data_IF_224640129990
#
_entry.id   IF_224640129990
#
_cell.length_a   1.000
_cell.length_b   1.000
_cell.length_c   1.000
_cell.angle_alpha   90.00
_cell.angle_beta   90.00
_cell.angle_gamma   90.00
#
_symmetry.space_group_name_H-M   'P 1'
#
loop_
_entity.id
_entity.type
_entity.pdbx_description
1 polymer ?
#
# COMPACT_ATOMS: atom_id res chain seq x y z
N UNK A 1 6.90 -3.40 -4.55
CA UNK A 1 6.44 -3.13 -6.01
C UNK A 1 4.84 -3.19 -6.00
N UNK A 2 3.99 -3.01 -6.31
CA UNK A 2 2.62 -3.14 -6.79
C UNK A 2 2.60 -2.78 -8.71
N UNK A 3 2.18 -3.84 -9.01
CA UNK A 3 1.78 -3.88 -10.77
C UNK A 3 0.24 -4.17 -10.84
N UNK A 4 -0.23 -3.25 -11.80
CA UNK A 4 -1.50 -3.69 -12.02
C UNK A 4 -2.28 -2.99 -13.62
N UNK A 5 -2.99 -3.48 -14.25
CA UNK A 5 -3.51 -2.85 -15.46
C UNK A 5 -4.39 -1.54 -15.34
N UNK A 6 -5.03 -1.24 -13.62
CA UNK A 6 -5.42 -0.25 -13.56
C UNK A 6 -4.79 0.24 -12.34
N UNK A 7 -5.42 1.65 -11.43
CA UNK A 7 -5.07 2.19 -10.45
C UNK A 7 -4.60 1.59 -9.19
N UNK A 8 -3.35 1.46 -8.86
CA UNK A 8 -2.75 0.71 -7.65
C UNK A 8 -1.87 1.65 -6.61
N UNK A 9 -1.97 1.24 -5.23
CA UNK A 9 -1.28 1.48 -4.30
C UNK A 9 -0.64 0.70 -3.47
N UNK A 10 0.36 0.87 -2.87
CA UNK A 10 1.30 -0.48 -1.75
C UNK A 10 1.72 0.58 -0.96
N UNK A 11 1.52 0.14 0.53
CA UNK A 11 2.59 0.47 1.70
C UNK A 11 2.97 -0.66 2.31
N UNK A 12 3.80 -0.31 2.66
CA UNK A 12 4.74 -1.40 3.99
C UNK A 12 5.45 -1.26 5.02
N UNK A 13 5.04 -1.11 6.59
CA UNK A 13 5.56 -0.48 7.47
C UNK A 13 6.36 -1.74 8.20
N UNK A 14 7.26 -1.62 9.36
CA UNK A 14 7.86 -1.94 10.32
C UNK A 14 7.11 -1.72 11.72
N UNK A 15 6.07 -3.03 12.41
CA UNK A 15 5.47 -2.47 13.64
C UNK A 15 6.83 -2.27 14.30
N UNK A 16 7.01 -0.96 14.72
CA UNK A 16 7.69 -0.28 16.03
C UNK A 16 7.47 0.19 17.31
N UNK A 17 7.65 0.79 18.17
CA UNK A 17 6.83 1.02 19.72
C UNK A 17 6.83 3.06 18.86
N UNK A 18 5.62 3.34 18.97
CA UNK A 18 5.23 4.70 18.63
C UNK A 18 4.59 5.17 19.71
N UNK A 19 4.26 6.78 20.49
CA UNK A 19 3.41 7.30 21.05
C UNK A 19 1.72 7.15 20.03
N UNK A 20 0.97 6.07 20.43
CA UNK A 20 -0.48 6.33 19.90
C UNK A 20 -0.96 7.69 19.77
N UNK A 21 -1.01 8.40 20.27
CA UNK A 21 -1.46 9.93 20.66
C UNK A 21 -1.09 10.50 19.68
N UNK A 22 -0.26 10.30 18.60
CA UNK A 22 0.15 11.01 17.08
C UNK A 22 -0.58 10.44 16.16
N UNK A 23 -1.56 9.18 16.46
CA UNK A 23 -2.64 8.78 16.24
C UNK A 23 -3.88 10.08 15.43
N UNK A 24 -4.02 11.03 16.99
CA UNK A 24 -4.99 12.23 16.98
C UNK A 24 -4.78 13.56 15.74
N UNK A 25 -3.42 13.02 15.09
CA UNK A 25 -3.05 13.99 13.80
C UNK A 25 -3.22 13.50 12.39
N UNK A 26 -3.13 12.44 12.46
CA UNK A 26 -3.51 11.65 11.58
C UNK A 26 -4.70 10.80 11.40
N UNK A 27 -5.45 10.31 11.97
CA UNK A 27 -6.30 9.60 11.75
C UNK A 27 -7.80 10.53 12.17
N UNK A 28 -9.33 10.20 11.56
CA UNK A 28 -10.26 10.30 11.90
C UNK A 28 -10.94 10.33 13.55
N UNK A 29 -11.47 10.38 13.97
CA UNK A 29 -12.20 10.46 15.26
C UNK A 29 -12.34 8.97 15.42
N UNK A 30 -12.86 8.40 14.22
CA UNK A 30 -13.72 6.90 14.59
C UNK A 30 -12.51 5.83 14.37
N UNK A 31 -11.32 6.39 13.86
CA UNK A 31 -10.72 5.30 13.55
C UNK A 31 -9.23 5.83 14.19
N UNK A 32 -9.52 6.59 14.93
CA UNK A 32 -8.79 6.83 16.41
C UNK A 32 -9.77 6.35 17.68
N UNK A 33 -10.46 6.19 17.82
CA UNK A 33 -11.40 5.18 18.83
C UNK A 33 -11.43 4.00 18.16
N UNK A 34 -11.47 3.54 17.22
CA UNK A 34 -11.13 2.06 16.80
C UNK A 34 -9.55 1.55 17.30
N UNK A 35 -8.48 2.07 17.34
CA UNK A 35 -6.98 1.94 17.91
C UNK A 35 -7.41 1.51 19.61
N UNK A 36 -8.05 3.16 19.78
CA UNK A 36 -8.14 2.70 21.41
C UNK A 36 -9.15 1.73 22.22
N UNK A 37 -9.89 1.43 21.31
CA UNK A 37 -10.59 0.51 21.93
C UNK A 37 -10.17 -1.32 21.38
N UNK A 38 -9.05 -1.12 20.86
CA UNK A 38 -8.27 -2.19 20.29
C UNK A 38 -7.59 -3.41 21.81
N UNK A 39 -7.47 -4.49 22.39
CA UNK A 39 -6.83 -4.67 22.97
C UNK A 39 -5.21 -4.53 23.48
N UNK A 40 -4.97 -4.24 24.73
CA UNK A 40 -3.71 -3.38 24.45
C UNK A 40 -2.58 -3.69 23.76
N UNK A 41 -2.48 -5.31 23.83
CA UNK A 41 -1.51 -6.10 23.24
C UNK A 41 -1.71 -5.78 21.68
N UNK A 42 -2.51 -5.26 21.05
CA UNK A 42 -2.85 -5.45 19.74
C UNK A 42 -3.14 -3.95 18.89
N UNK A 43 -2.97 -2.86 19.77
CA UNK A 43 -2.86 -1.44 19.45
C UNK A 43 -2.14 -1.10 18.39
N UNK A 44 -0.79 -1.30 18.57
CA UNK A 44 0.29 -1.34 17.50
C UNK A 44 -0.03 -1.72 15.92
N UNK A 45 -0.83 -3.14 16.82
CA UNK A 45 -0.87 -3.63 15.30
C UNK A 45 -2.44 -2.84 14.42
N UNK A 46 -3.08 -2.73 15.15
CA UNK A 46 -4.06 -1.69 14.63
C UNK A 46 -3.91 -0.14 14.31
N UNK A 47 -2.77 0.52 14.97
CA UNK A 47 -2.58 1.47 14.16
C UNK A 47 -1.84 0.86 12.58
N UNK A 48 -1.19 0.45 12.53
CA UNK A 48 -0.28 0.11 11.57
C UNK A 48 -1.22 -0.44 10.33
N UNK A 49 -2.31 -1.09 10.53
CA UNK A 49 -3.19 -1.72 9.92
C UNK A 49 -3.90 -0.61 9.51
N UNK A 50 -4.33 0.81 9.97
CA UNK A 50 -4.85 1.61 9.44
C UNK A 50 -3.87 2.39 8.69
N UNK A 51 -3.02 2.88 9.29
CA UNK A 51 -1.65 3.23 8.29
C UNK A 51 -1.03 3.29 7.27
N UNK A 52 -1.02 1.85 7.67
CA UNK A 52 -0.61 1.15 5.93
C UNK A 52 -1.49 1.06 4.44
N UNK A 53 -2.93 0.96 5.00
CA UNK A 53 -4.29 1.03 4.21
C UNK A 53 -4.60 2.37 3.85
N UNK A 54 -4.66 3.55 5.07
CA UNK A 54 -4.35 5.29 4.30
C UNK A 54 -3.35 5.42 3.58
N UNK A 55 -1.93 5.13 3.67
CA UNK A 55 -0.73 5.76 2.68
C UNK A 55 -1.20 4.12 1.34
N UNK A 56 -1.65 3.23 1.38
CA UNK A 56 -1.69 2.32 0.18
C UNK A 56 -3.08 3.46 -0.56
N UNK A 57 -3.83 3.87 -0.66
CA UNK A 57 -4.77 4.68 -0.51
C UNK A 57 -4.55 5.97 -1.25
N UNK A 58 -3.60 6.50 -0.38
CA UNK A 58 -2.86 7.87 -1.27
C UNK A 58 -2.27 7.50 -2.25
N UNK A 59 -1.14 6.68 -2.12
CA UNK A 59 -0.41 5.85 -3.35
C UNK A 59 -1.13 5.57 -4.55
N UNK A 60 -2.57 4.75 -4.51
CA UNK A 60 -3.66 4.58 -5.77
C UNK A 60 -4.03 6.03 -5.94
N UNK A 61 -4.25 7.05 -5.10
CA UNK A 61 -4.60 8.51 -6.06
C UNK A 61 -3.82 8.82 -6.46
N UNK A 62 -2.64 8.42 -6.03
CA UNK A 62 -1.73 9.28 -6.54
C UNK A 62 -1.46 10.64 -6.47
N UNK A 63 -1.98 11.55 -5.25
CA UNK A 63 -1.41 12.93 -5.42
C UNK A 63 -0.81 13.18 -3.96
N UNK A 64 0.15 12.07 -3.29
CA UNK A 64 1.55 12.06 -2.43
C UNK A 64 0.81 13.07 -1.30
N UNK A 65 1.58 14.51 -0.90
CA UNK A 65 1.66 15.04 0.55
C UNK A 65 0.24 16.12 0.29
N UNK A 66 -0.72 15.97 -0.99
CA UNK A 66 -1.16 16.89 -1.59
C UNK A 66 -2.56 16.59 -0.57
N UNK A 67 -2.83 15.50 0.21
CA UNK A 67 -3.87 14.60 0.29
C UNK A 67 -3.54 14.51 1.81
N UNK A 68 -4.42 15.42 2.43
CA UNK A 68 -4.59 14.58 4.52
C UNK A 68 -4.56 13.68 4.55
N UNK A 69 -4.07 13.02 5.07
CA UNK A 69 -4.64 11.53 5.94
C UNK A 69 -6.01 11.72 6.53
N UNK A 70 -6.22 12.99 7.01
CA UNK A 70 -7.36 13.39 7.96
C UNK A 70 -8.89 13.51 6.84
N UNK A 71 -8.59 13.92 5.86
CA UNK A 71 -9.40 13.98 4.50
C UNK A 71 -10.44 12.82 4.23
N UNK A 72 -10.47 11.80 5.01
CA UNK A 72 -10.98 10.65 4.27
C UNK A 72 -10.58 9.44 5.65
N UNK A 73 -11.79 8.36 5.54
CA UNK A 73 -11.74 7.85 6.86
C UNK A 73 -11.78 6.02 5.96
N UNK A 74 -10.69 5.49 6.56
CA UNK A 74 -10.87 3.86 6.33
C UNK A 74 -12.09 3.21 7.22
N UNK A 75 -13.10 2.39 6.96
CA UNK A 75 -13.88 1.53 7.52
C UNK A 75 -14.41 0.43 7.34
N UNK A 76 -14.42 -0.25 8.31
CA UNK A 76 -14.13 -1.43 8.49
C UNK A 76 -16.01 -2.36 8.66
N UNK A 77 -16.49 -3.24 7.87
CA UNK A 77 -18.12 -4.03 7.27
C UNK A 77 -17.34 -5.00 7.40
N UNK A 78 -17.71 -6.09 8.68
CA UNK A 78 -17.51 -7.67 8.49
C UNK A 78 -16.54 -7.73 8.06
N UNK A 79 -16.48 -8.04 6.24
CA UNK A 79 -14.90 -8.65 6.02
C UNK A 79 -15.10 -7.27 4.51
N UNK A 80 -15.47 -6.60 4.88
CA UNK A 80 -14.58 -5.14 3.84
C UNK A 80 -14.70 -4.08 4.38
N UNK A 81 -13.14 -3.74 3.66
CA UNK A 81 -12.63 -2.16 4.11
C UNK A 81 -13.05 -1.26 2.69
N UNK A 82 -13.47 -0.32 3.20
CA UNK A 82 -13.68 0.69 2.40
C UNK A 82 -13.28 2.29 2.91
N UNK A 83 -13.54 3.02 2.15
CA UNK A 83 -13.08 4.59 1.82
C UNK A 83 -14.27 5.19 2.41
N UNK A 84 -14.30 6.50 3.36
CA UNK A 84 -15.47 7.64 3.43
C UNK A 84 -14.55 8.15 3.10
N UNK A 85 -15.28 8.99 2.13
CA UNK A 85 -14.44 10.62 1.80
C UNK A 85 -15.41 11.39 0.89
N UNK A 86 -15.98 12.34 1.59
CA UNK A 86 -16.60 13.35 0.64
C UNK A 86 -15.85 14.15 -0.77
N UNK A 87 -14.58 14.14 -0.37
CA UNK A 87 -13.66 14.77 -1.08
C UNK A 87 -13.19 14.16 -2.84
N UNK A 88 -13.07 12.65 -2.42
CA UNK A 88 -12.50 11.35 -2.94
C UNK A 88 -13.28 10.49 -3.06
N UNK A 89 -14.61 10.32 -3.50
CA UNK A 89 -15.50 8.62 -3.76
C UNK A 89 -14.97 8.33 -4.93
N UNK A 90 -14.12 7.09 -4.39
CA UNK A 90 -13.66 6.63 -5.36
C UNK A 90 -13.71 4.98 -5.01
N UNK A 91 -14.38 3.95 -6.08
CA UNK A 91 -14.03 2.98 -5.31
C UNK A 91 -13.22 2.42 -5.84
N UNK A 92 -12.91 1.68 -5.01
CA UNK A 92 -11.33 0.97 -4.31
C UNK A 92 -11.56 -0.54 -3.66
N UNK A 93 -10.48 -1.40 -3.77
CA UNK A 93 -10.65 -2.59 -3.09
C UNK A 93 -9.24 -2.89 -2.50
N UNK A 94 -9.26 -3.10 -1.34
CA UNK A 94 -8.47 -3.40 0.30
C UNK A 94 -7.67 -4.96 0.29
N UNK A 95 -6.51 -5.25 0.22
CA UNK A 95 -6.01 -6.38 0.73
C UNK A 95 -4.96 -5.93 1.76
N UNK A 96 -5.09 -6.44 3.32
CA UNK A 96 -4.11 -7.02 3.70
C UNK A 96 -3.10 -8.18 3.92
N UNK A 97 -2.05 -7.98 4.48
CA UNK A 97 -0.80 -8.95 3.92
C UNK A 97 -0.15 -8.99 5.36
N UNK A 98 0.25 -10.09 5.70
CA UNK A 98 1.04 -10.11 6.96
C UNK A 98 1.60 -11.39 6.61
N UNK A 99 2.75 -11.33 5.79
CA UNK A 99 3.89 -11.96 4.98
C UNK A 99 5.25 -11.96 6.06
N UNK A 100 5.28 -10.88 6.29
CA UNK A 100 6.53 -10.45 7.11
C UNK A 100 6.58 -10.55 8.37
N UNK A 101 6.89 -11.06 9.59
CA UNK A 101 6.71 -11.15 10.80
C UNK A 101 7.01 -9.58 11.59
N UNK A 102 6.07 -9.19 12.20
CA UNK A 102 7.05 -7.35 12.85
C UNK A 102 6.31 -6.46 11.59
N UNK A 103 5.62 -6.62 10.43
CA UNK A 103 5.34 -5.79 9.50
C UNK A 103 3.63 -5.73 9.08
N UNK A 104 3.18 -4.69 8.73
CA UNK A 104 2.11 -4.85 8.06
C UNK A 104 2.20 -3.72 6.90
N UNK A 105 1.46 -4.62 5.63
CA UNK A 105 1.27 -4.29 4.62
C UNK A 105 0.01 -4.33 4.21
N UNK A 106 -0.10 -3.42 2.79
CA UNK A 106 -1.65 -2.97 2.58
C UNK A 106 -1.58 -2.76 1.01
N UNK A 107 -2.72 -2.99 0.20
CA UNK A 107 -2.84 -3.02 -1.39
C UNK A 107 -3.72 -2.45 -0.71
N UNK A 108 -4.28 -0.98 -2.26
CA UNK A 108 -4.94 -0.42 -2.69
C UNK A 108 -5.62 -0.50 -4.03
N UNK A 109 -6.48 -0.67 -4.87
CA UNK A 109 -6.42 -0.98 -6.13
C UNK A 109 -7.79 -0.44 -7.08
N UNK A 110 -8.28 -0.27 -7.98
CA UNK A 110 -9.45 0.10 -8.82
C UNK A 110 -10.12 -1.09 -9.41
N UNK A 111 -9.43 -2.06 -9.19
CA UNK A 111 -9.94 -3.49 -9.79
C UNK A 111 -10.27 -4.32 -8.53
N UNK A 112 -11.16 -5.20 -8.61
CA UNK A 112 -11.65 -6.33 -7.46
C UNK A 112 -10.94 -7.52 -8.15
N UNK A 113 -9.95 -7.98 -7.18
CA UNK A 113 -9.32 -9.61 -7.46
C UNK A 113 -9.77 -10.61 -5.93
N UNK A 114 -10.17 -12.00 -6.66
CA UNK A 114 -10.52 -12.53 -5.34
C UNK A 114 -8.93 -13.01 -5.16
N UNK A 115 -7.68 -12.84 -5.63
CA UNK A 115 -6.53 -12.92 -5.13
C UNK A 115 -5.66 -12.23 -5.38
N UNK A 116 -4.60 -11.04 -5.11
CA UNK A 116 -3.94 -10.57 -5.15
C UNK A 116 -2.37 -11.38 -5.00
N UNK A 117 -1.65 -12.31 -5.87
CA UNK A 117 -0.34 -12.70 -5.43
C UNK A 117 1.01 -12.01 -5.19
N UNK A 118 1.81 -12.72 -4.09
CA UNK A 118 3.00 -11.96 -3.86
C UNK A 118 3.88 -12.74 -4.53
N UNK A 119 4.69 -12.20 -5.26
CA UNK A 119 5.86 -12.64 -5.89
C UNK A 119 7.05 -11.94 -4.73
N UNK A 120 7.68 -13.06 -4.09
CA UNK A 120 9.45 -12.49 -3.97
C UNK A 120 10.10 -12.54 -4.91
N UNK A 121 11.48 -11.92 -4.96
CA UNK A 121 11.64 -12.06 -6.05
C UNK A 121 12.74 -11.18 -5.58
N UNK A 122 14.30 -12.32 -5.46
CA UNK A 122 15.56 -11.58 -5.09
C UNK A 122 16.66 -10.55 -5.70
N UNK A 123 17.36 -9.48 -4.69
CA UNK A 123 17.55 -8.65 -5.97
C UNK A 123 18.51 -8.70 -7.33
N UNK A 124 18.86 -9.94 -6.45
CA UNK A 124 20.50 -10.30 -7.53
C UNK A 124 19.88 -10.35 -8.99
N UNK A 125 18.50 -10.96 -8.64
CA UNK A 125 17.55 -12.00 -9.88
C UNK A 125 17.33 -10.85 -10.75
N UNK A 126 16.80 -9.57 -10.05
CA UNK A 126 16.12 -8.28 -10.89
C UNK A 126 17.33 -7.80 -11.09
N UNK A 127 18.61 -7.73 -10.94
CA UNK A 127 19.64 -6.80 -11.46
C UNK A 127 20.26 -7.51 -12.65
N UNK A 128 20.15 -9.24 -12.76
CA UNK A 128 20.37 -9.57 -14.11
C UNK A 128 19.97 -9.42 -14.82
N UNK A 129 18.44 -9.49 -14.58
CA UNK A 129 17.44 -9.59 -15.37
C UNK A 129 17.63 -8.05 -16.10
N UNK A 130 17.67 -7.05 -15.33
CA UNK A 130 17.95 -5.59 -15.88
C UNK A 130 19.27 -5.28 -16.58
N UNK A 131 20.54 -5.77 -16.36
CA UNK A 131 21.59 -5.95 -17.55
C UNK A 131 20.79 -6.92 -18.41
N UNK A 132 20.69 -7.95 -18.18
CA UNK A 132 20.22 -8.24 -19.54
C UNK A 132 19.65 -8.03 -20.89
N UNK A 133 18.41 -7.34 -20.38
CA UNK A 133 17.72 -6.25 -20.88
C UNK A 133 18.07 -5.15 -21.59
N UNK A 134 19.08 -4.81 -20.83
CA UNK A 134 19.99 -3.68 -21.19
C UNK A 134 20.85 -4.12 -22.75
N UNK A 135 21.39 -5.30 -22.53
CA UNK A 135 22.43 -5.54 -23.45
C UNK A 135 21.63 -5.98 -24.30
N UNK A 136 20.19 -6.79 -24.65
CA UNK A 136 19.80 -7.01 -25.82
C UNK A 136 19.37 -5.70 -26.21
N UNK A 137 19.05 -4.33 -25.47
CA UNK A 137 18.86 -3.56 -26.64
C UNK A 137 19.76 -2.93 -27.30
N UNK A 138 20.88 -2.86 -26.55
CA UNK A 138 22.53 -2.62 -27.62
C UNK A 138 22.68 -3.02 -28.60
N UNK A 139 22.30 -4.77 -28.53
CA UNK A 139 22.61 -5.74 -29.56
C UNK A 139 21.42 -5.61 -30.65
N UNK A 140 20.32 -4.97 -30.80
CA UNK A 140 19.34 -4.64 -31.42
C UNK A 140 19.60 -3.18 -31.99
N UNK A 141 19.77 -2.38 -31.37
CA UNK A 141 19.76 -0.77 -32.18
C UNK A 141 21.90 -1.07 -33.24
N UNK A 142 22.44 -1.59 -32.30
CA UNK A 142 23.64 -2.03 -33.30
C UNK A 142 23.52 -2.89 -34.57
N UNK A 143 22.98 -3.74 -34.56
CA UNK A 143 21.93 -4.08 -35.93
C UNK A 143 21.43 -3.35 -37.07
N UNK A 144 20.71 -2.58 -36.23
CA UNK A 144 20.01 -1.05 -37.12
C UNK A 144 21.52 0.12 -37.38
N UNK A 145 22.53 0.19 -37.20
CA UNK A 145 23.39 0.94 -38.14
C UNK A 145 23.98 0.72 -39.03
N UNK A 146 24.31 -1.01 -39.04
CA UNK A 146 25.21 -1.64 -40.34
C UNK A 146 23.90 -1.61 -41.43
N UNK A 147 23.39 -1.35 -41.83
CA UNK A 147 22.28 -1.18 -42.85
C UNK A 147 22.51 0.33 -43.56
#
# INVERSE_FOLDING_TARGET
CAVSTGAVGIDIEAIKYIDLNVGKRFFSESEYAYINNAPPNLKLNYFYDLWTLKEAYINKIGKGLNMRLKDFSICFDKNKIYVESAKYPENCYFYKYDIIKNFKMSLCTSIYQTKCPIIFIRQEHLINDFIDLINTKEHNLSSLTEL
#
